data_IF_872841244146
#
_entry.id   IF_872841244146
#
_cell.length_a   1.000
_cell.length_b   1.000
_cell.length_c   1.000
_cell.angle_alpha   90.00
_cell.angle_beta   90.00
_cell.angle_gamma   90.00
#
_symmetry.space_group_name_H-M   'P 1'
#
loop_
_entity.id
_entity.type
_entity.pdbx_description
1 polymer ?
#
# COMPACT_ATOMS: atom_id res chain seq x y z
N UNK A 1 13.64 -23.85 34.67
CA UNK A 1 13.01 -23.03 33.38
C UNK A 1 13.18 -21.34 33.86
N UNK A 2 13.55 -20.88 32.87
CA UNK A 2 13.35 -19.63 33.14
C UNK A 2 12.22 -18.71 32.41
N UNK A 3 11.28 -18.20 33.39
CA UNK A 3 10.67 -17.39 32.98
C UNK A 3 10.72 -16.65 32.29
N UNK A 4 10.11 -16.00 30.61
CA UNK A 4 9.91 -15.27 29.74
C UNK A 4 9.79 -13.84 30.31
N UNK A 5 11.04 -13.25 30.29
CA UNK A 5 10.83 -11.97 31.32
C UNK A 5 9.40 -10.80 30.54
N UNK A 6 8.62 -10.00 31.37
CA UNK A 6 8.16 -9.26 30.94
C UNK A 6 8.20 -8.53 29.80
N UNK A 7 7.38 -8.35 28.66
CA UNK A 7 7.27 -8.06 27.60
C UNK A 7 7.72 -6.39 27.62
N UNK A 8 9.06 -6.41 27.44
CA UNK A 8 9.97 -4.70 27.35
C UNK A 8 8.67 -3.70 26.28
N UNK A 9 9.11 -2.26 26.14
CA UNK A 9 8.50 -1.64 25.64
C UNK A 9 8.89 -1.70 23.86
N UNK A 10 9.85 -2.15 23.86
CA UNK A 10 10.76 -2.25 22.69
C UNK A 10 10.12 -3.77 21.88
N UNK A 11 9.60 -4.20 22.78
CA UNK A 11 9.24 -5.49 22.15
C UNK A 11 7.64 -5.55 21.62
N UNK A 12 6.90 -4.45 22.38
CA UNK A 12 5.40 -4.35 21.66
C UNK A 12 5.32 -3.94 20.67
N UNK A 13 6.64 -2.57 20.44
CA UNK A 13 7.01 -1.75 19.27
C UNK A 13 7.10 -2.87 18.02
N UNK A 14 8.23 -3.37 18.04
CA UNK A 14 9.12 -4.49 17.16
C UNK A 14 7.86 -5.14 16.26
N UNK A 15 6.52 -5.72 17.69
CA UNK A 15 5.54 -7.15 17.18
C UNK A 15 4.47 -5.91 16.43
N UNK A 16 4.46 -4.55 16.64
CA UNK A 16 3.38 -3.84 15.62
C UNK A 16 4.25 -3.73 14.39
N UNK A 17 5.57 -3.82 14.50
CA UNK A 17 6.65 -3.37 12.95
C UNK A 17 6.17 -4.79 12.64
N UNK A 18 6.30 -5.69 13.05
CA UNK A 18 6.68 -6.98 12.13
C UNK A 18 4.93 -6.77 11.68
N UNK A 19 4.28 -6.86 12.36
CA UNK A 19 2.36 -6.79 11.92
C UNK A 19 2.65 -5.89 10.36
N UNK A 20 2.66 -4.51 10.44
CA UNK A 20 2.56 -4.22 9.46
C UNK A 20 3.30 -4.53 8.28
N UNK A 21 4.55 -4.50 8.77
CA UNK A 21 5.52 -4.77 7.80
C UNK A 21 4.99 -6.32 6.56
N UNK A 22 5.27 -7.67 7.63
CA UNK A 22 4.53 -8.51 6.60
C UNK A 22 3.34 -9.14 6.69
N UNK A 23 1.98 -8.27 7.02
CA UNK A 23 0.64 -8.40 6.72
C UNK A 23 0.07 -7.21 6.13
N UNK A 24 0.01 -6.19 6.81
CA UNK A 24 -0.81 -5.22 6.42
C UNK A 24 -0.25 -4.76 5.32
N UNK A 25 0.91 -4.36 5.01
CA UNK A 25 1.83 -3.57 3.40
C UNK A 25 1.79 -4.62 2.32
N UNK A 26 1.83 -5.88 2.31
CA UNK A 26 1.91 -6.34 1.42
C UNK A 26 0.07 -6.73 0.74
N UNK A 27 -0.71 -6.65 1.71
CA UNK A 27 -1.91 -6.98 1.54
C UNK A 27 -2.62 -5.38 1.04
N UNK A 28 -2.41 -4.33 1.13
CA UNK A 28 -2.70 -2.86 0.50
C UNK A 28 -2.61 -2.94 -0.44
N UNK A 29 -1.08 -3.27 -0.44
CA UNK A 29 -0.06 -2.92 -1.71
C UNK A 29 -0.94 -4.06 -3.44
N UNK A 30 -0.95 -5.11 -2.83
CA UNK A 30 -1.94 -6.12 -3.95
C UNK A 30 -3.12 -5.64 -4.42
N UNK A 31 -4.12 -4.97 -3.52
CA UNK A 31 -5.68 -4.56 -2.93
C UNK A 31 -5.37 -3.40 -4.10
N UNK A 32 -4.59 -2.19 -4.03
CA UNK A 32 -4.16 -1.01 -4.57
C UNK A 32 -3.67 -1.58 -6.46
N UNK A 33 -2.74 -2.42 -6.60
CA UNK A 33 -2.06 -2.83 -7.82
C UNK A 33 -3.86 -3.57 -9.03
N UNK A 34 -4.68 -4.46 -7.55
CA UNK A 34 -5.86 -4.73 -8.12
C UNK A 34 -7.08 -3.81 -8.54
N UNK A 35 -7.30 -2.60 -7.60
CA UNK A 35 -7.60 -1.73 -8.23
C UNK A 35 -7.51 -0.95 -9.37
N UNK A 36 -6.26 -0.65 -10.01
CA UNK A 36 -5.54 -0.04 -10.62
C UNK A 36 -5.65 -0.76 -11.85
N UNK A 37 -5.60 -1.92 -11.93
CA UNK A 37 -6.04 -2.84 -12.98
C UNK A 37 -7.24 -2.74 -13.22
N UNK A 38 -7.95 -2.83 -12.16
CA UNK A 38 -9.58 -3.00 -12.76
C UNK A 38 -9.98 -1.47 -13.28
N UNK A 39 -9.41 -0.51 -12.93
CA UNK A 39 -9.95 0.85 -13.33
C UNK A 39 -9.23 0.95 -14.86
N UNK A 40 -8.06 0.26 -15.56
CA UNK A 40 -7.56 0.58 -16.49
C UNK A 40 -8.60 -0.20 -17.46
N UNK A 41 -8.98 -1.81 -17.34
CA UNK A 41 -10.06 -2.75 -17.54
C UNK A 41 -10.77 -2.11 -18.24
N UNK A 42 -11.45 -1.49 -17.02
CA UNK A 42 -12.99 -1.16 -17.28
C UNK A 42 -12.66 0.54 -18.43
N UNK A 43 -11.87 0.69 -18.21
CA UNK A 43 -11.85 2.52 -19.01
C UNK A 43 -11.29 1.78 -20.42
N UNK A 44 -10.39 0.87 -20.51
CA UNK A 44 -10.00 0.77 -21.81
C UNK A 44 -10.73 -0.15 -22.67
N UNK A 45 -10.99 -1.56 -22.32
CA UNK A 45 -11.78 -2.71 -23.14
C UNK A 45 -13.51 -2.24 -22.90
N UNK A 46 -14.22 -1.12 -21.92
CA UNK A 46 -15.63 -1.49 -22.05
C UNK A 46 -16.07 -0.13 -22.51
N UNK A 47 -15.16 1.27 -22.37
CA UNK A 47 -15.62 2.76 -22.32
C UNK A 47 -14.88 3.23 -23.53
N UNK A 48 -14.40 2.35 -24.41
CA UNK A 48 -13.77 3.02 -25.51
C UNK A 48 -13.75 3.62 -26.62
N UNK A 49 -15.82 3.78 -26.88
CA UNK A 49 -15.60 4.57 -28.01
C UNK A 49 -16.70 5.48 -27.42
N UNK A 50 -17.08 5.87 -25.90
CA UNK A 50 -17.81 6.92 -25.73
C UNK A 50 -17.14 8.44 -25.27
N UNK A 51 -17.34 9.60 -25.63
CA UNK A 51 -16.04 10.57 -25.21
C UNK A 51 -16.36 11.24 -23.63
N UNK A 52 -17.54 11.05 -23.01
CA UNK A 52 -18.06 11.64 -21.55
C UNK A 52 -17.10 10.53 -20.73
N UNK A 53 -17.61 9.62 -21.27
CA UNK A 53 -16.53 8.61 -19.41
C UNK A 53 -15.49 8.44 -20.37
N UNK A 54 -15.08 8.75 -21.19
CA UNK A 54 -13.64 8.80 -21.04
C UNK A 54 -13.13 9.75 -20.26
N UNK A 55 -13.41 11.57 -20.20
CA UNK A 55 -13.03 12.09 -18.94
C UNK A 55 -13.23 11.97 -17.70
N UNK A 56 -14.29 10.83 -17.32
CA UNK A 56 -14.51 10.51 -15.70
C UNK A 56 -13.44 9.47 -15.39
N UNK A 57 -13.16 8.39 -16.67
CA UNK A 57 -12.40 7.68 -16.36
C UNK A 57 -10.62 8.04 -16.65
N UNK A 58 -10.51 9.09 -17.43
CA UNK A 58 -9.16 9.59 -16.82
C UNK A 58 -8.81 10.32 -15.31
N UNK A 59 -9.99 11.32 -15.02
CA UNK A 59 -9.68 11.14 -14.03
C UNK A 59 -10.00 10.18 -13.01
N UNK A 60 -10.50 9.53 -12.59
CA UNK A 60 -10.29 8.08 -12.09
C UNK A 60 -8.70 7.17 -12.26
N UNK A 61 -8.37 6.99 -13.09
CA UNK A 61 -7.00 6.78 -13.37
C UNK A 61 -5.80 7.46 -12.67
N UNK A 62 -6.11 8.69 -12.95
CA UNK A 62 -5.35 9.69 -12.17
C UNK A 62 -5.44 9.81 -10.48
N UNK A 63 -6.47 9.65 -9.86
CA UNK A 63 -7.19 9.09 -8.79
C UNK A 63 -6.52 8.43 -8.43
N UNK A 64 -5.98 6.56 -9.01
CA UNK A 64 -5.83 5.76 -9.24
C UNK A 64 -4.05 5.77 -8.71
N UNK A 65 -3.62 6.20 -9.91
CA UNK A 65 -2.10 6.77 -9.81
C UNK A 65 -1.29 7.23 -8.93
N UNK A 66 -2.22 8.57 -8.20
CA UNK A 66 -1.72 9.30 -7.28
C UNK A 66 -1.39 7.96 -5.91
N UNK A 67 -2.97 7.52 -5.78
CA UNK A 67 -3.10 6.68 -4.80
C UNK A 67 -1.98 6.04 -4.53
N UNK A 68 -1.70 5.05 -5.69
CA UNK A 68 0.00 4.03 -5.36
C UNK A 68 0.89 4.89 -5.33
N UNK A 69 1.16 6.32 -5.74
CA UNK A 69 2.15 7.41 -5.90
C UNK A 69 2.40 7.55 -4.13
N UNK A 70 1.12 7.80 -3.28
CA UNK A 70 1.36 7.92 -1.84
C UNK A 70 1.83 6.94 -1.22
N UNK A 71 1.13 5.64 -1.71
CA UNK A 71 1.45 4.42 -0.62
C UNK A 71 2.60 3.90 -0.64
N UNK A 72 3.66 4.13 -2.08
CA UNK A 72 4.94 4.21 -2.26
C UNK A 72 5.91 4.79 -1.49
N UNK A 73 5.57 6.10 -1.59
CA UNK A 73 6.31 7.14 -0.79
C UNK A 73 6.33 7.18 0.55
N UNK A 74 5.15 6.76 1.34
CA UNK A 74 4.71 6.88 2.48
C UNK A 74 5.58 5.68 3.35
N UNK A 75 5.41 4.20 2.85
CA UNK A 75 5.48 3.01 2.84
C UNK A 75 7.21 2.84 2.98
N UNK A 76 8.07 3.60 1.66
CA UNK A 76 9.26 3.82 1.15
C UNK A 76 10.13 4.68 2.62
N UNK A 77 9.58 5.19 2.73
CA UNK A 77 9.70 6.10 3.38
C UNK A 77 9.91 5.53 5.43
N UNK A 78 8.92 4.68 5.38
CA UNK A 78 8.87 3.71 6.64
C UNK A 78 10.36 2.46 6.53
N UNK A 79 10.37 2.47 5.70
CA UNK A 79 11.37 1.23 5.31
C UNK A 79 12.67 1.45 5.48
N UNK A 80 12.65 3.02 4.76
CA UNK A 80 14.08 3.45 5.07
C UNK A 80 14.64 3.92 6.34
N UNK A 81 13.84 4.66 7.21
CA UNK A 81 13.90 4.77 8.51
C UNK A 81 13.81 3.25 9.23
N UNK A 82 13.29 2.53 9.04
CA UNK A 82 12.79 0.96 10.01
C UNK A 82 14.32 0.09 9.80
N UNK A 83 14.73 0.40 8.32
CA UNK A 83 16.36 -0.31 7.79
C UNK A 83 17.59 0.60 8.38
N UNK A 84 17.17 2.28 8.63
CA UNK A 84 18.18 2.42 9.68
C UNK A 84 18.16 2.48 11.00
N UNK A 85 17.04 1.89 11.36
CA UNK A 85 17.05 1.68 13.11
C UNK A 85 17.19 0.61 13.34
N UNK A 86 17.57 -0.59 12.18
CA UNK A 86 18.11 -2.28 12.34
C UNK A 86 19.63 -2.26 12.08
N UNK A 87 20.31 -0.80 11.61
CA UNK A 87 21.93 -0.73 11.81
C UNK A 87 22.40 0.11 13.23
#
# INVERSE_FOLDING_TARGET
MKTPAPMDFKQYVDFIISLMNHEVVPVILGLSLVAFLWGVFRYYILHGADTNEREHARTFMLWGLIGMVLLFTVWGLVNIAGVALML
#
